data_IF_968992446224
#
_entry.id   IF_968992446224
#
_cell.length_a   1.000
_cell.length_b   1.000
_cell.length_c   1.000
_cell.angle_alpha   90.00
_cell.angle_beta   90.00
_cell.angle_gamma   90.00
#
_symmetry.space_group_name_H-M   'P 1'
#
loop_
_entity.id
_entity.type
_entity.pdbx_description
1 polymer ?
#
# COMPACT_ATOMS: atom_id res chain seq x y z
N UNK A 1 -16.92 -18.35 7.71
CA UNK A 1 -15.75 -17.95 7.77
C UNK A 1 -15.40 -17.06 8.19
N UNK A 2 -14.10 -16.90 8.98
CA UNK A 2 -13.78 -16.03 9.02
C UNK A 2 -13.24 -15.10 8.48
N UNK A 3 -13.48 -13.28 8.03
CA UNK A 3 -13.22 -12.62 6.94
C UNK A 3 -11.54 -12.56 6.51
N UNK A 4 -11.05 -12.65 5.36
CA UNK A 4 -10.02 -12.82 5.08
C UNK A 4 -9.42 -11.69 5.79
N UNK A 5 -8.38 -12.42 6.97
CA UNK A 5 -7.40 -11.21 7.50
C UNK A 5 -6.70 -10.68 7.04
N UNK A 6 -6.54 -9.21 6.94
CA UNK A 6 -5.88 -8.33 5.85
C UNK A 6 -4.14 -8.91 6.07
N UNK A 7 -4.18 -9.01 4.58
CA UNK A 7 -2.90 -9.89 4.72
C UNK A 7 -1.35 -9.03 4.89
N UNK A 8 -1.57 -7.27 5.56
CA UNK A 8 -0.79 -7.27 5.45
C UNK A 8 -0.57 -6.73 6.87
N UNK A 9 -1.72 -7.43 7.73
CA UNK A 9 -1.70 -6.78 9.23
C UNK A 9 -0.38 -7.01 10.19
N UNK A 10 0.72 -7.78 9.26
CA UNK A 10 1.86 -8.58 10.15
C UNK A 10 2.99 -7.80 9.50
N UNK A 11 3.06 -6.61 8.93
CA UNK A 11 3.83 -6.18 8.70
C UNK A 11 3.84 -4.73 9.27
N UNK A 12 4.75 -4.24 9.79
CA UNK A 12 5.38 -3.07 10.57
C UNK A 12 5.76 -1.83 9.40
N UNK A 13 5.60 -1.05 10.03
CA UNK A 13 6.02 0.33 9.53
C UNK A 13 7.14 0.48 9.30
N UNK A 14 8.51 -0.18 10.30
CA UNK A 14 10.23 -0.54 9.56
C UNK A 14 10.52 -1.43 8.54
N UNK A 15 9.12 -2.28 8.28
CA UNK A 15 9.74 -3.41 7.51
C UNK A 15 9.71 -2.80 6.31
N UNK A 16 8.38 -2.03 6.11
CA UNK A 16 7.66 -1.27 4.83
C UNK A 16 8.65 -0.30 4.42
N UNK A 17 9.30 0.63 5.26
CA UNK A 17 10.52 1.49 5.14
C UNK A 17 11.48 1.15 4.52
N UNK A 18 11.90 -0.05 4.75
CA UNK A 18 13.21 -0.85 4.65
C UNK A 18 13.03 -1.45 3.57
N UNK A 19 11.91 -1.74 2.74
CA UNK A 19 11.60 -2.23 1.76
C UNK A 19 11.56 -1.22 0.45
N UNK A 20 10.89 0.19 1.04
CA UNK A 20 10.48 0.96 -0.09
C UNK A 20 11.71 1.86 -0.38
N UNK A 21 12.92 1.79 0.84
CA UNK A 21 14.05 3.05 1.27
C UNK A 21 14.95 1.67 -0.23
N UNK A 22 14.85 0.57 -0.36
CA UNK A 22 15.65 -0.44 -1.16
C UNK A 22 15.03 -0.47 -2.51
N UNK A 23 13.60 -0.36 -3.06
CA UNK A 23 13.00 -0.46 -4.57
C UNK A 23 13.98 0.71 -5.11
N UNK A 24 13.50 0.24 -6.11
CA UNK A 24 13.87 1.06 -7.48
C UNK A 24 12.44 1.38 -8.05
N UNK A 25 12.51 2.31 -9.11
CA UNK A 25 11.36 3.03 -10.37
C UNK A 25 11.25 1.41 -10.89
N UNK A 26 9.87 0.92 -11.43
CA UNK A 26 9.18 -0.30 -12.14
C UNK A 26 9.44 -1.40 -10.86
N UNK A 27 9.85 -1.62 -9.57
CA UNK A 27 9.47 -2.11 -8.45
C UNK A 27 8.32 -2.50 -8.41
N UNK A 28 7.85 -3.71 -7.79
CA UNK A 28 6.07 -3.69 -6.94
C UNK A 28 6.27 -3.48 -5.90
N UNK A 29 5.00 -2.40 -5.82
CA UNK A 29 4.18 -1.84 -4.70
C UNK A 29 2.95 -2.18 -4.45
N UNK A 30 2.47 -1.80 -3.12
CA UNK A 30 1.42 -2.14 -2.74
C UNK A 30 0.60 -1.30 -2.20
N UNK A 31 -0.89 -0.76 -2.51
CA UNK A 31 -1.17 -0.16 -1.37
C UNK A 31 -2.40 -0.40 -0.69
N UNK A 32 -2.55 -0.53 0.24
CA UNK A 32 -3.76 -0.73 1.42
C UNK A 32 -4.81 0.29 1.44
N UNK A 33 -6.09 0.43 0.94
CA UNK A 33 -6.87 1.03 1.44
C UNK A 33 -7.81 0.79 2.04
N UNK A 34 -8.25 1.41 3.72
CA UNK A 34 -9.30 0.98 4.16
C UNK A 34 -10.16 2.14 4.39
N UNK A 35 -11.81 2.09 4.02
CA UNK A 35 -12.19 3.33 4.33
C UNK A 35 -13.78 2.38 4.20
N UNK A 36 -15.08 3.27 4.71
CA UNK A 36 -16.37 2.58 4.87
C UNK A 36 -16.46 1.49 4.98
N UNK A 37 -15.67 0.71 5.98
CA UNK A 37 -15.88 -0.96 6.07
C UNK A 37 -15.82 -1.41 5.28
N UNK A 38 -14.82 -1.30 4.38
CA UNK A 38 -13.80 -2.05 2.70
C UNK A 38 -12.57 -1.96 3.34
N UNK A 39 -12.01 -2.93 2.68
CA UNK A 39 -9.96 -3.23 2.56
C UNK A 39 -10.48 -3.36 1.22
N UNK A 40 -9.25 -2.23 0.41
CA UNK A 40 -8.62 -2.51 -0.87
C UNK A 40 -7.32 -2.49 -0.52
N UNK A 41 -7.02 -3.56 -1.47
CA UNK A 41 -5.17 -3.94 -1.87
C UNK A 41 -4.93 -3.73 -3.28
N UNK A 42 -4.85 -3.12 -3.66
CA UNK A 42 -3.86 -2.44 -4.95
C UNK A 42 -2.35 -3.08 -5.29
N UNK A 43 -2.35 -3.70 -5.93
CA UNK A 43 -0.74 -4.10 -6.49
C UNK A 43 -0.55 -2.65 -7.81
N UNK A 44 0.37 -2.56 -7.45
CA UNK A 44 1.05 -1.35 -8.43
C UNK A 44 2.33 -1.51 -8.82
N UNK A 45 3.17 -0.56 -9.38
CA UNK A 45 4.26 -0.50 -9.48
C UNK A 45 5.19 1.23 -9.13
N UNK A 46 6.07 1.10 -8.66
CA UNK A 46 6.82 2.42 -8.02
C UNK A 46 7.28 3.33 -9.48
N UNK A 47 6.68 4.30 -9.70
CA UNK A 47 6.86 5.11 -11.02
C UNK A 47 7.87 6.13 -10.65
N UNK A 48 8.20 6.62 -9.46
CA UNK A 48 9.10 7.85 -9.52
C UNK A 48 9.55 7.97 -8.04
N UNK A 49 11.00 7.84 -7.38
CA UNK A 49 11.72 8.19 -6.16
C UNK A 49 12.00 9.62 -5.98
N UNK A 50 11.43 10.04 -4.70
CA UNK A 50 12.08 11.34 -4.51
C UNK A 50 12.99 11.26 -3.05
N UNK A 51 14.15 10.80 -2.88
CA UNK A 51 14.76 10.33 -1.19
C UNK A 51 14.96 12.07 -0.97
N UNK A 52 15.55 12.96 -1.61
CA UNK A 52 14.95 14.24 -1.06
C UNK A 52 13.73 14.35 -0.09
N UNK A 53 12.85 14.30 -0.77
CA UNK A 53 11.36 14.73 -0.19
C UNK A 53 11.09 13.03 1.27
N UNK A 54 11.86 11.99 0.73
CA UNK A 54 11.45 10.91 1.66
C UNK A 54 10.26 10.36 1.00
N UNK A 55 9.62 10.94 -0.14
CA UNK A 55 8.29 10.42 -1.08
C UNK A 55 8.87 9.40 -1.93
N UNK A 56 7.70 8.69 -2.26
CA UNK A 56 7.29 7.57 -3.45
C UNK A 56 6.23 7.71 -4.23
N UNK A 57 6.30 7.66 -5.59
CA UNK A 57 5.36 7.85 -6.24
C UNK A 57 4.65 6.33 -6.96
N UNK A 58 3.96 6.39 -7.19
CA UNK A 58 3.28 5.23 -7.68
C UNK A 58 2.76 5.20 -8.61
N UNK A 59 2.37 4.34 -9.98
CA UNK A 59 1.96 4.18 -11.10
C UNK A 59 0.53 4.42 -11.46
N UNK A 60 -0.01 3.56 -9.93
CA UNK A 60 -1.41 3.64 -10.13
C UNK A 60 -1.68 4.65 -8.93
N UNK A 61 -2.81 5.36 -8.77
CA UNK A 61 -3.40 5.83 -7.71
C UNK A 61 -4.15 5.27 -6.66
N UNK A 62 -4.31 5.14 -5.59
CA UNK A 62 -5.18 4.74 -4.45
C UNK A 62 -6.81 5.61 -4.50
N UNK A 63 -7.71 5.00 -4.48
CA UNK A 63 -8.98 5.77 -4.51
C UNK A 63 -9.28 7.16 -3.66
N UNK A 64 -8.43 7.09 -2.87
CA UNK A 64 -8.55 8.20 -1.68
C UNK A 64 -6.65 8.37 -1.66
N UNK A 65 -5.88 7.80 -1.26
CA UNK A 65 -4.24 7.92 -1.28
C UNK A 65 -3.71 8.75 -2.02
N UNK A 66 -3.76 9.14 -3.50
CA UNK A 66 -3.05 9.32 -4.51
C UNK A 66 -2.25 8.69 -5.28
N UNK A 67 -1.06 9.18 -5.93
CA UNK A 67 -0.13 8.21 -5.96
C UNK A 67 1.22 8.71 -5.57
N UNK A 68 1.61 9.49 -4.24
CA UNK A 68 2.18 9.77 -3.31
C UNK A 68 2.44 9.45 -2.12
N UNK A 69 3.06 8.89 -1.49
CA UNK A 69 3.56 8.26 0.03
C UNK A 69 4.68 8.57 0.22
N UNK A 70 4.86 8.86 1.84
CA UNK A 70 5.65 9.08 2.71
C UNK A 70 6.51 7.44 2.81
N UNK A 71 7.94 7.23 2.38
CA UNK A 71 8.66 5.89 2.64
C UNK A 71 9.01 5.88 4.39
N UNK A 72 9.24 7.14 4.76
CA UNK A 72 9.80 6.93 6.33
C UNK A 72 7.89 6.35 7.25
N UNK A 73 7.10 7.16 6.91
CA UNK A 73 5.61 6.54 7.54
C UNK A 73 4.95 5.39 6.77
N UNK A 74 5.25 5.45 5.59
CA UNK A 74 4.63 4.24 4.51
C UNK A 74 2.89 5.04 4.50
N UNK A 75 2.75 6.55 4.79
CA UNK A 75 1.31 7.02 5.03
C UNK A 75 1.33 7.97 3.96
N UNK A 76 0.03 8.26 3.23
CA UNK A 76 -0.14 8.71 1.76
C UNK A 76 0.32 10.14 1.98
N UNK A 77 0.29 11.21 1.46
CA UNK A 77 0.61 12.78 1.62
C UNK A 77 -0.58 13.36 1.03
N UNK A 78 -1.65 12.82 0.64
CA UNK A 78 -2.89 13.12 0.12
C UNK A 78 -4.09 12.30 1.14
N UNK A 79 -3.96 10.76 1.97
CA UNK A 79 -4.81 10.60 3.02
C UNK A 79 -4.38 10.94 4.42
N UNK A 80 -4.43 12.25 4.77
CA UNK A 80 -4.50 12.64 6.26
C UNK A 80 -4.76 11.93 7.17
N UNK A 81 -6.15 11.52 6.58
CA UNK A 81 -6.62 10.35 7.36
C UNK A 81 -6.25 8.90 8.34
N UNK A 82 -4.88 8.52 7.45
CA UNK A 82 -4.76 7.14 7.16
C UNK A 82 -5.49 6.24 6.59
N UNK A 83 -6.60 6.49 6.08
CA UNK A 83 -7.23 5.86 4.75
C UNK A 83 -6.48 4.79 3.92
N UNK A 84 -5.30 5.30 3.38
CA UNK A 84 -4.55 4.69 2.65
C UNK A 84 -3.05 4.57 2.43
N UNK A 85 -2.47 3.56 2.93
CA UNK A 85 -0.98 3.13 3.20
C UNK A 85 -0.15 2.16 2.92
N UNK A 86 0.74 2.21 2.47
CA UNK A 86 1.72 1.38 1.35
C UNK A 86 2.11 0.24 2.36
N UNK A 87 2.22 -0.66 1.91
CA UNK A 87 2.30 -2.25 2.37
C UNK A 87 3.10 -2.80 1.53
N UNK A 88 4.28 -3.65 2.05
CA UNK A 88 5.08 -4.27 0.91
C UNK A 88 4.19 -5.74 0.19
N UNK A 89 4.31 -5.99 -1.02
CA UNK A 89 3.80 -6.72 -1.99
C UNK A 89 4.24 -8.29 -2.30
N UNK A 90 3.72 -8.44 -0.45
CA UNK A 90 4.43 -10.13 -0.27
C UNK A 90 3.50 -11.63 -0.83
N UNK A 91 4.13 -12.37 -1.45
CA UNK A 91 2.74 -13.57 -1.96
C UNK A 91 1.75 -13.62 -1.32
N UNK A 92 1.44 -13.11 0.10
CA UNK A 92 -0.03 -13.30 0.94
C UNK A 92 -0.87 -12.16 0.01
N UNK A 93 -0.02 -10.43 0.06
CA UNK A 93 -0.72 -9.61 -0.25
C UNK A 93 -1.24 -9.94 -1.66
N UNK A 94 -0.36 -10.17 -2.39
CA UNK A 94 -0.61 -10.09 -4.40
C UNK A 94 -1.52 -11.54 -4.31
N UNK A 95 -1.32 -12.51 -3.44
CA UNK A 95 -2.59 -13.51 -3.80
C UNK A 95 -4.01 -13.21 -3.44
N UNK A 96 -4.11 -11.96 -2.30
CA UNK A 96 -5.36 -11.88 -1.63
C UNK A 96 -5.78 -10.58 -2.36
N UNK A 97 -4.43 -9.80 -3.06
CA UNK A 97 -5.44 -8.72 -4.68
C UNK A 97 -5.61 -9.46 -5.61
N UNK A 98 -5.43 -10.53 -5.86
CA UNK A 98 -5.60 -11.28 -7.28
C UNK A 98 -7.30 -11.80 -6.68
N UNK A 99 -6.96 -12.49 -5.37
CA UNK A 99 -8.21 -13.09 -5.79
C UNK A 99 -9.92 -11.77 -5.31
N UNK A 100 -9.25 -10.70 -4.68
CA UNK A 100 -10.05 -9.61 -4.21
C UNK A 100 -9.86 -8.03 -4.85
N UNK A 101 -9.68 -8.26 -6.17
CA UNK A 101 -9.29 -6.59 -7.17
C UNK A 101 -10.24 -5.67 -6.96
N UNK A 102 -11.79 -6.09 -6.29
CA UNK A 102 -12.41 -4.95 -5.98
C UNK A 102 -12.48 -4.66 -4.46
N UNK A 103 -11.42 -5.17 -3.79
CA UNK A 103 -11.39 -5.34 -2.07
C UNK A 103 -12.34 -6.09 -1.80
N UNK A 104 -12.57 -6.24 -0.48
CA UNK A 104 -13.58 -6.92 0.59
C UNK A 104 -14.39 -5.99 1.39
N UNK A 105 -15.62 -6.52 1.67
CA UNK A 105 -16.15 -5.39 2.85
C UNK A 105 -15.36 -5.80 4.14
N UNK A 106 -14.87 -4.86 4.98
CA UNK A 106 -14.24 -4.90 6.74
C UNK A 106 -15.23 -4.92 7.55
N UNK A 107 -15.83 -6.37 7.94
CA UNK A 107 -16.80 -6.32 9.50
C UNK A 107 -16.10 -6.78 10.82
#
# INVERSE_FOLDING_TARGET
MPPPRDPSSGQTAEEIERYYRNVKIGDPAAIRTSQYGRLEIKITTVSNINPEAGSIHLNDDAVWGGVAYSVESGKSYYATSGQSSLIVPNESVTAWAKANPRGTPEY
#
